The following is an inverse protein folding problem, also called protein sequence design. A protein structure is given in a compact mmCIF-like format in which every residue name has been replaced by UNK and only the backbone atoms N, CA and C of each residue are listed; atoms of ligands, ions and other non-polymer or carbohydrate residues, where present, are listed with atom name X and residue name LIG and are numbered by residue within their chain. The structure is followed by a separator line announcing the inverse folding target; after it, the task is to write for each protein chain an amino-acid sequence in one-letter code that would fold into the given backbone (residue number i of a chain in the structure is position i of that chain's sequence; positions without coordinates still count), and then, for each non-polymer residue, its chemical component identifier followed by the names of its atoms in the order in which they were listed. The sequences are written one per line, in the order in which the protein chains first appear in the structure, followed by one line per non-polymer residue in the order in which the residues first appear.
data_IF_741901859726
#
_entry.id   IF_741901859726
#
_cell.length_a   1.000
_cell.length_b   1.000
_cell.length_c   1.000
_cell.angle_alpha   90.00
_cell.angle_beta   90.00
_cell.angle_gamma   90.00
#
_symmetry.space_group_name_H-M   'P 1'
#
loop_
_entity.id
_entity.type
_entity.pdbx_description
1 polymer ?
#
# COMPACT_ATOMS: atom_id res chain seq x y z
N UNK A 1 10.19 -1.24 -10.93
CA UNK A 1 9.54 -1.98 -9.75
C UNK A 1 8.90 -2.89 -11.13
N UNK A 2 7.88 -3.17 -11.49
CA UNK A 2 6.69 -3.54 -11.99
C UNK A 2 7.00 -4.63 -12.78
N UNK A 3 8.46 -4.43 -13.63
CA UNK A 3 8.92 -5.12 -14.54
C UNK A 3 8.49 -4.89 -16.31
N UNK A 4 7.69 -3.65 -16.32
CA UNK A 4 6.98 -3.31 -17.68
C UNK A 4 7.47 -2.45 -18.54
N UNK A 5 8.54 -2.00 -18.08
CA UNK A 5 9.29 -0.97 -19.22
C UNK A 5 9.49 -1.18 -20.41
N UNK A 6 9.64 -2.69 -20.37
CA UNK A 6 9.68 -2.84 -21.83
C UNK A 6 8.57 -3.54 -22.82
N UNK A 7 7.55 -3.46 -21.81
CA UNK A 7 6.16 -4.21 -22.89
C UNK A 7 5.06 -3.13 -23.17
N UNK A 8 4.18 -3.53 -23.76
CA UNK A 8 3.30 -2.77 -24.81
C UNK A 8 2.15 -2.26 -23.90
N UNK A 9 1.78 -0.97 -23.85
CA UNK A 9 0.46 -0.92 -22.40
C UNK A 9 -0.34 -2.12 -22.49
N UNK A 10 -0.86 -2.48 -23.78
CA UNK A 10 -2.06 -3.39 -23.47
C UNK A 10 -1.70 -4.71 -22.96
N UNK A 11 -0.17 -5.15 -23.15
CA UNK A 11 0.33 -6.29 -22.23
C UNK A 11 0.80 -6.23 -21.06
N UNK A 12 1.26 -5.08 -20.38
CA UNK A 12 1.06 -5.03 -19.26
C UNK A 12 -0.17 -5.73 -17.82
N UNK A 13 -1.11 -5.57 -18.63
CA UNK A 13 -1.75 -6.31 -17.30
C UNK A 13 -1.49 -7.96 -17.17
N UNK A 14 -1.04 -8.81 -18.11
CA UNK A 14 -0.54 -9.67 -18.33
C UNK A 14 0.68 -10.17 -17.41
N UNK A 15 1.44 -9.46 -17.38
CA UNK A 15 2.92 -9.54 -16.62
C UNK A 15 2.84 -9.58 -15.45
N UNK A 16 3.16 -10.31 -14.41
CA UNK A 16 3.09 -11.26 -13.33
C UNK A 16 3.39 -10.50 -11.93
N UNK A 17 3.97 -9.17 -12.54
CA UNK A 17 4.48 -7.75 -11.47
C UNK A 17 3.38 -7.24 -11.23
N UNK A 18 2.89 -6.65 -12.73
CA UNK A 18 2.27 -5.43 -12.43
C UNK A 18 0.35 -5.86 -12.25
N UNK A 19 0.24 -7.27 -13.11
CA UNK A 19 -0.92 -8.02 -12.98
C UNK A 19 -1.60 -8.32 -11.28
N UNK A 20 -0.44 -9.21 -10.81
CA UNK A 20 -0.34 -9.31 -9.79
C UNK A 20 -0.54 -8.47 -8.63
N UNK A 21 -0.13 -7.10 -8.62
CA UNK A 21 -0.15 -6.00 -7.93
C UNK A 21 -1.20 -5.65 -8.21
N UNK A 22 -1.88 -5.50 -9.36
CA UNK A 22 -3.40 -4.82 -9.68
C UNK A 22 -4.30 -5.59 -8.46
N UNK A 23 -4.27 -7.20 -8.97
CA UNK A 23 -5.54 -8.02 -8.36
C UNK A 23 -4.95 -7.69 -7.02
N UNK A 24 -3.94 -7.89 -5.86
CA UNK A 24 -3.76 -7.48 -4.82
C UNK A 24 -4.17 -6.36 -3.92
N UNK A 25 -4.06 -5.24 -4.97
CA UNK A 25 -5.02 -3.97 -4.62
C UNK A 25 -6.05 -4.38 -4.66
N UNK A 26 -6.78 -4.72 -5.54
CA UNK A 26 -8.25 -5.07 -5.42
C UNK A 26 -8.29 -5.72 -4.75
N UNK A 27 -8.26 -6.97 -4.30
CA UNK A 27 -8.28 -7.58 -3.41
C UNK A 27 -8.49 -7.00 -1.53
N UNK A 28 -7.68 -5.96 -1.57
CA UNK A 28 -7.17 -5.34 -0.34
C UNK A 28 -7.65 -4.08 -0.43
N UNK A 29 -8.77 -3.18 -1.41
CA UNK A 29 -9.95 -2.86 -1.39
C UNK A 29 -10.77 -3.28 -1.33
N UNK A 30 -11.32 -4.60 -2.13
CA UNK A 30 -13.07 -5.30 -0.95
C UNK A 30 -13.24 -5.51 0.17
N UNK A 31 -11.62 -6.36 0.57
CA UNK A 31 -11.40 -6.47 1.79
C UNK A 31 -11.65 -4.93 3.01
N UNK A 32 -11.21 -4.18 2.49
CA UNK A 32 -11.15 -2.87 3.21
C UNK A 32 -12.95 -2.30 3.65
N UNK A 33 -12.96 -2.15 2.12
CA UNK A 33 -15.04 -2.02 2.17
C UNK A 33 -15.73 -3.06 2.82
N UNK A 34 -15.50 -4.06 2.70
CA UNK A 34 -16.13 -5.09 3.53
C UNK A 34 -16.26 -4.92 4.96
N UNK A 35 -15.22 -4.70 5.41
CA UNK A 35 -14.64 -4.36 7.01
C UNK A 35 -15.62 -3.06 7.20
N UNK A 36 -15.35 -1.91 6.45
CA UNK A 36 -15.94 -0.63 7.03
C UNK A 36 -17.51 -0.87 6.46
N UNK A 37 -17.79 -1.07 5.43
CA UNK A 37 -19.38 -1.12 5.15
C UNK A 37 -20.11 -2.24 4.96
N UNK A 38 -19.78 -3.32 5.75
CA UNK A 38 -21.00 -4.42 5.77
C UNK A 38 -20.66 -5.05 7.34
N UNK A 39 -19.45 -5.45 7.80
CA UNK A 39 -18.97 -6.11 9.22
C UNK A 39 -18.47 -4.95 10.23
N UNK A 40 -18.41 -3.78 9.76
CA UNK A 40 -17.96 -2.85 11.16
C UNK A 40 -17.02 -3.17 11.62
N UNK A 41 -16.31 -3.79 11.17
CA UNK A 41 -14.68 -4.41 11.75
C UNK A 41 -13.81 -3.01 11.12
N UNK A 42 -13.74 -2.35 12.02
CA UNK A 42 -13.06 -0.96 11.94
C UNK A 42 -11.33 -1.00 12.54
N UNK A 43 -11.19 -2.06 13.44
CA UNK A 43 -10.43 -2.03 13.93
C UNK A 43 -9.36 -2.82 12.72
N UNK A 44 -10.05 -3.91 12.29
CA UNK A 44 -9.55 -4.93 11.46
C UNK A 44 -9.13 -4.21 10.23
N UNK A 45 -9.64 -3.08 9.60
CA UNK A 45 -9.47 -2.20 8.36
C UNK A 45 -8.21 -1.35 8.80
N UNK A 46 -8.60 -0.85 9.92
CA UNK A 46 -7.00 -0.17 10.30
C UNK A 46 -5.60 -1.53 10.45
N UNK A 47 -5.67 -2.03 10.92
CA UNK A 47 -4.92 -3.05 11.11
C UNK A 47 -4.19 -3.70 9.77
N UNK A 48 -5.01 -3.66 8.89
CA UNK A 48 -4.98 -3.98 7.21
C UNK A 48 -4.10 -2.99 6.43
N UNK A 49 -4.78 -1.99 6.63
CA UNK A 49 -4.19 -0.31 6.24
C UNK A 49 -2.69 -0.43 6.20
N UNK A 50 -2.45 -0.59 8.20
CA UNK A 50 -1.07 -0.78 8.42
C UNK A 50 0.15 -1.60 8.19
N UNK A 51 -0.36 -3.08 7.98
CA UNK A 51 0.36 -3.84 7.67
C UNK A 51 0.48 -4.42 6.25
N UNK A 52 -0.12 -3.70 5.14
CA UNK A 52 0.23 -2.86 3.85
C UNK A 52 1.32 -2.44 3.77
N UNK A 53 1.30 -0.78 4.49
CA UNK A 53 2.33 0.00 4.76
C UNK A 53 3.45 -0.89 5.42
N UNK A 54 3.60 -1.27 6.19
CA UNK A 54 4.61 -2.19 6.46
C UNK A 54 5.01 -2.82 5.96
N UNK A 55 4.86 -3.63 4.73
CA UNK A 55 5.12 -4.87 4.13
C UNK A 55 6.00 -3.85 2.77
N UNK A 56 5.42 -2.99 2.28
CA UNK A 56 6.10 -1.91 1.31
C UNK A 56 7.13 -1.53 1.67
N UNK A 57 7.58 -1.53 3.24
CA UNK A 57 8.98 -1.04 3.95
C UNK A 57 10.10 -2.12 3.22
N UNK A 58 9.62 -3.39 2.91
CA UNK A 58 10.36 -4.44 2.50
C UNK A 58 11.00 -4.37 0.66
N UNK A 59 10.17 -3.28 0.16
CA UNK A 59 10.36 -3.10 -1.16
C UNK A 59 11.28 -1.94 -1.75
N UNK A 60 12.69 -2.56 -2.23
CA UNK A 60 13.82 -1.59 -1.89
C UNK A 60 13.64 -0.64 -2.67
N UNK A 61 13.26 -0.60 -3.97
CA UNK A 61 12.82 1.28 -4.45
C UNK A 61 11.81 1.82 -3.22
N UNK A 62 10.79 1.36 -2.83
CA UNK A 62 10.03 2.45 -1.98
C UNK A 62 10.98 2.54 -0.45
N UNK A 63 11.74 2.04 -0.03
CA UNK A 63 13.07 1.98 0.76
C UNK A 63 13.76 3.13 0.47
N UNK A 64 14.40 3.36 -0.80
CA UNK A 64 15.87 4.08 -1.33
C UNK A 64 14.54 5.45 -1.48
N UNK A 65 13.42 5.39 -2.37
CA UNK A 65 12.88 6.91 -2.83
C UNK A 65 11.99 7.59 -1.74
N UNK A 66 11.00 6.35 -1.55
CA UNK A 66 9.99 7.09 -0.53
C UNK A 66 10.20 8.12 0.90
N UNK A 67 9.77 9.33 0.37
CA UNK A 67 10.07 10.14 1.14
C UNK A 67 9.00 11.73 1.46
N UNK A 68 9.13 12.22 1.82
CA UNK A 68 7.85 13.92 2.20
C UNK A 68 7.69 14.62 1.03
N UNK A 69 9.24 14.45 -0.27
CA UNK A 69 8.54 15.40 -1.35
C UNK A 69 8.08 14.11 -2.09
N UNK A 70 8.41 13.00 -2.32
CA UNK A 70 7.98 11.66 -3.21
C UNK A 70 7.05 10.54 -2.54
N UNK A 71 6.42 11.06 -2.40
CA UNK A 71 5.31 9.76 -1.66
C UNK A 71 4.42 9.07 -2.86
N UNK A 72 4.87 7.56 -3.00
CA UNK A 72 4.75 6.80 -3.58
C UNK A 72 3.01 6.17 -3.29
N UNK A 73 2.71 6.30 -2.25
CA UNK A 73 1.45 5.97 -1.73
C UNK A 73 0.10 6.89 -2.59
N UNK A 74 0.75 8.25 -1.78
CA UNK A 74 -0.12 9.78 -2.36
C UNK A 74 -0.03 9.75 -4.13
N UNK A 75 1.15 9.06 -4.84
CA UNK A 75 0.95 9.51 -6.53
C UNK A 75 -0.34 8.27 -6.91
N UNK A 76 -0.25 7.04 -6.42
CA UNK A 76 -1.08 6.27 -6.66
C UNK A 76 -2.18 6.22 -6.06
N UNK A 77 -2.80 7.06 -4.89
CA UNK A 77 -4.11 7.09 -3.82
C UNK A 77 -4.62 8.52 -4.83
N UNK A 78 -4.17 9.49 -5.38
CA UNK A 78 -4.29 10.54 -6.10
C UNK A 78 -5.01 10.57 -7.40
N UNK A 79 -4.42 9.67 -7.58
CA UNK A 79 -4.91 8.99 -9.16
C UNK A 79 -5.63 8.46 -9.97
N UNK A 80 -6.23 7.45 -7.93
CA UNK A 80 -7.57 6.80 -7.75
C UNK A 80 -8.92 7.94 -7.49
N UNK A 81 -8.14 9.03 -6.98
CA UNK A 81 -8.89 9.87 -6.40
C UNK A 81 -9.78 10.64 -7.46
N UNK A 82 -8.52 10.66 -8.63
CA UNK A 82 -9.05 11.69 -9.87
C UNK A 82 -9.65 10.72 -11.17
N UNK A 83 -9.30 9.41 -11.43
CA UNK A 83 -9.60 8.50 -12.07
C UNK A 83 -10.97 7.79 -11.31
N UNK A 84 -10.76 7.23 -10.32
CA UNK A 84 -12.00 5.79 -9.86
C UNK A 84 -12.90 6.39 -9.49
N UNK A 85 -12.97 7.75 -8.87
CA UNK A 85 -14.21 8.30 -8.31
C UNK A 85 -15.08 8.86 -9.55
N UNK A 86 -15.05 9.20 -10.70
CA UNK A 86 -16.25 9.26 -11.33
C UNK A 86 -16.37 8.48 -11.94
N UNK A 87 -16.26 6.78 -11.98
CA UNK A 87 -16.81 5.90 -12.61
C UNK A 87 -17.80 5.64 -11.09
N UNK A 88 -17.44 6.01 -9.60
CA UNK A 88 -18.26 5.45 -8.28
C UNK A 88 -19.14 6.49 -8.75
N UNK A 89 -19.09 8.07 -9.11
CA UNK A 89 -20.35 8.82 -8.73
C UNK A 89 -21.34 8.42 -10.16
N UNK A 90 -20.65 7.64 -11.27
CA UNK A 90 -21.68 7.88 -12.19
C UNK A 90 -21.41 8.84 -13.45
N UNK A 91 -20.39 9.75 -13.36
CA UNK A 91 -19.95 10.59 -14.06
C UNK A 91 -19.35 10.22 -15.06
N UNK A 92 -18.22 8.77 -15.19
CA UNK A 92 -17.91 8.18 -16.38
C UNK A 92 -18.55 7.15 -16.32
N UNK A 93 -18.81 6.71 -17.59
CA UNK A 93 -19.26 5.58 -18.19
C UNK A 93 -18.26 4.06 -18.07
N UNK A 94 -18.49 2.94 -18.03
CA UNK A 94 -17.58 2.00 -17.52
C UNK A 94 -16.84 1.85 -18.94
N UNK A 95 -15.73 1.69 -19.71
CA UNK A 95 -15.43 1.12 -20.92
C UNK A 95 -15.87 0.09 -21.11
N UNK A 96 -16.53 -0.37 -22.09
CA UNK A 96 -17.37 -1.65 -23.02
C UNK A 96 -18.35 -1.93 -22.04
N UNK A 97 -19.54 -1.28 -21.29
CA UNK A 97 -20.73 -1.77 -20.79
C UNK A 97 -21.41 -1.08 -22.60
N UNK A 98 -21.49 -2.08 -23.35
CA UNK A 98 -22.65 -1.81 -24.53
C UNK A 98 -23.78 -1.14 -23.98
N UNK A 99 -24.42 0.28 -24.64
CA UNK A 99 -25.52 0.62 -24.64
C UNK A 99 -26.49 -0.02 -24.72
N UNK A 100 -26.60 -1.09 -23.90
CA UNK A 100 -28.08 -2.25 -23.83
C UNK A 100 -28.28 -1.37 -21.93
N UNK A 101 -29.46 -0.25 -22.14
CA UNK A 101 -30.12 0.20 -20.75
C UNK A 101 -29.83 -0.06 -19.80
N UNK A 102 -28.99 0.29 -19.14
CA UNK A 102 -28.64 0.48 -17.57
C UNK A 102 -29.79 1.25 -17.28
N UNK A 103 -30.70 0.66 -16.57
CA UNK A 103 -32.16 1.18 -15.72
C UNK A 103 -30.74 1.90 -14.57
N UNK A 104 -30.56 2.86 -14.69
CA UNK A 104 -30.27 3.74 -13.38
C UNK A 104 -30.90 3.80 -12.21
N UNK A 105 -31.06 2.76 -11.55
CA UNK A 105 -31.76 3.00 -9.73
C UNK A 105 -30.69 4.02 -9.34
N UNK A 106 -31.65 5.31 -9.24
CA UNK A 106 -31.46 6.65 -8.70
C UNK A 106 -30.14 6.04 -7.63
N UNK A 107 -29.21 5.97 -7.55
CA UNK A 107 -28.37 6.04 -6.18
C UNK A 107 -29.05 6.83 -4.97
N UNK A 108 -29.66 6.49 -3.84
CA UNK A 108 -30.22 7.77 -2.66
C UNK A 108 -28.55 8.33 -2.28
N UNK A 109 -27.29 8.10 -2.60
CA UNK A 109 -26.56 9.06 -2.56
C UNK A 109 -26.16 9.81 -4.00
N UNK A 110 -26.10 11.01 -3.31
CA UNK A 110 -25.74 12.17 -4.43
C UNK A 110 -23.98 12.23 -5.04
N UNK A 111 -23.77 12.42 -6.37
CA UNK A 111 -22.30 12.59 -6.80
C UNK A 111 -21.55 13.26 -5.54
N UNK A 112 -21.78 14.12 -4.82
CA UNK A 112 -21.37 14.65 -3.81
C UNK A 112 -20.69 13.92 -2.57
N UNK A 113 -21.80 13.37 -2.36
CA UNK A 113 -21.56 12.39 -1.32
C UNK A 113 -20.53 11.52 -1.44
N UNK A 114 -20.69 10.65 -2.41
CA UNK A 114 -20.33 9.79 -2.86
C UNK A 114 -18.37 10.17 -3.22
N UNK A 115 -18.30 11.06 -3.80
CA UNK A 115 -16.96 11.32 -4.57
C UNK A 115 -16.08 12.51 -3.00
N UNK A 116 -17.03 12.59 -1.99
CA UNK A 116 -16.43 12.80 -0.70
C UNK A 116 -16.36 12.04 0.23
N UNK A 117 -16.70 10.79 0.21
CA UNK A 117 -16.78 9.84 1.10
C UNK A 117 -15.42 9.06 0.33
N UNK A 118 -15.34 8.41 -0.76
CA UNK A 118 -14.02 8.00 -1.43
C UNK A 118 -12.96 8.92 -1.52
N UNK A 119 -12.73 10.20 -1.32
CA UNK A 119 -12.10 10.87 -1.44
C UNK A 119 -11.43 11.06 0.14
N UNK A 120 -12.34 10.81 0.78
CA UNK A 120 -11.90 10.62 2.60
C UNK A 120 -10.71 9.31 2.96
N UNK A 121 -12.10 8.36 1.71
CA UNK A 121 -11.15 6.83 1.97
C UNK A 121 -9.95 6.37 1.82
N UNK A 122 -9.34 7.16 0.61
CA UNK A 122 -8.86 7.05 0.28
C UNK A 122 -7.42 7.84 0.85
N UNK A 123 -7.80 9.12 1.39
CA UNK A 123 -6.98 9.90 1.86
C UNK A 123 -6.32 9.32 3.40
N UNK A 124 -7.39 8.47 4.06
CA UNK A 124 -6.46 7.86 5.11
C UNK A 124 -6.13 6.86 4.81
N UNK A 125 -6.32 5.75 3.78
CA UNK A 125 -5.10 4.81 3.38
C UNK A 125 -3.98 5.14 3.57
N UNK A 126 -3.66 6.16 2.42
CA UNK A 126 -2.70 6.89 2.21
C UNK A 126 -2.00 6.92 3.26
N UNK A 127 -2.52 7.81 4.36
CA UNK A 127 -1.74 8.72 5.37
C UNK A 127 -1.43 7.38 6.52
N UNK A 128 -2.32 6.40 6.38
CA UNK A 128 -1.83 5.00 7.23
C UNK A 128 -0.68 4.10 7.22
N UNK A 129 -0.94 3.74 5.52
CA UNK A 129 0.68 3.24 4.59
C UNK A 129 1.26 4.44 4.87
N UNK A 130 1.45 5.49 4.73
CA UNK A 130 2.82 6.04 4.74
C UNK A 130 3.32 6.53 6.03
N UNK A 131 2.24 6.35 6.99
CA UNK A 131 3.21 6.46 8.48
C UNK A 131 3.86 4.98 8.74
N UNK A 132 3.00 3.98 8.78
CA UNK A 132 3.27 2.39 9.29
C UNK A 132 4.69 2.35 8.23
N UNK A 133 5.00 2.51 6.94
CA UNK A 133 6.08 2.35 6.46
C UNK A 133 7.06 2.77 7.54
N UNK A 134 7.03 4.66 7.02
CA UNK A 134 7.98 5.29 7.75
C UNK A 134 8.28 4.09 9.34
N UNK A 135 7.18 3.95 10.08
CA UNK A 135 7.76 3.30 11.30
C UNK A 135 8.95 2.08 11.35
N UNK A 136 8.23 1.51 10.38
CA UNK A 136 8.88 0.13 9.67
C UNK A 136 10.41 0.30 9.09
N UNK A 137 10.30 1.42 8.21
CA UNK A 137 11.55 1.48 7.32
C UNK A 137 12.73 1.74 8.60
N UNK A 138 12.13 2.90 9.45
CA UNK A 138 13.01 3.55 10.76
C UNK A 138 13.37 2.43 11.67
N UNK A 139 12.74 1.64 12.22
CA UNK A 139 13.40 -0.12 12.91
C UNK A 139 14.35 -0.60 12.17
N UNK A 140 14.23 -0.64 10.74
CA UNK A 140 14.78 -1.88 10.19
C UNK A 140 16.29 -0.71 10.14
N UNK A 141 16.56 0.55 9.56
CA UNK A 141 17.59 0.92 9.74
C UNK A 141 18.11 1.36 10.80
N UNK A 142 17.54 1.02 12.08
CA UNK A 142 17.99 0.97 13.57
C UNK A 142 18.78 -0.19 14.10
N UNK A 143 18.41 -1.14 13.50
CA UNK A 143 18.54 -2.73 14.01
C UNK A 143 20.01 -2.97 13.11
N UNK A 144 20.16 -2.39 11.73
CA UNK A 144 21.18 -2.67 10.67
C UNK A 144 22.62 -1.74 11.43
N UNK A 145 21.88 -0.46 11.67
CA UNK A 145 22.91 0.43 12.77
C UNK A 145 23.63 0.16 13.80
N UNK A 146 22.98 -0.71 14.72
CA UNK A 146 23.55 -1.36 16.10
C UNK A 146 24.27 -2.78 15.58
N UNK A 147 23.76 -3.42 14.51
CA UNK A 147 24.84 -4.42 13.65
C UNK A 147 26.04 -4.06 13.94
N UNK A 148 25.75 -2.95 12.76
CA UNK A 148 27.42 -2.33 12.43
C UNK A 148 28.35 -1.79 13.54
N UNK A 149 27.32 -1.08 14.64
CA UNK A 149 28.57 -0.47 15.82
C UNK A 149 29.16 -1.44 16.32
N UNK A 150 28.22 -2.57 16.83
CA UNK A 150 28.21 -3.61 17.93
C UNK A 150 29.26 -5.27 17.05
N UNK A 151 29.51 -5.08 16.14
CA UNK A 151 30.50 -5.99 15.85
C UNK A 151 31.67 -6.34 16.59
N UNK A 152 32.46 -5.43 17.35
CA UNK A 152 33.87 -5.68 18.29
C UNK A 152 33.13 -6.31 19.22
N UNK A 153 31.89 -6.21 19.75
CA UNK A 153 31.63 -6.70 21.18
C UNK A 153 30.77 -7.81 20.88
N UNK A 154 31.26 -8.70 20.09
CA UNK A 154 30.71 -10.02 19.93
C UNK A 154 31.98 -11.33 19.67
N UNK A 155 32.95 -10.36 19.22
CA UNK A 155 34.30 -11.16 19.05
C UNK A 155 34.79 -10.87 20.94
N UNK A 156 34.38 -9.76 21.21
CA UNK A 156 35.20 -10.04 22.77
C UNK A 156 34.83 -11.07 23.90
N UNK A 157 33.33 -11.14 24.13
CA UNK A 157 32.85 -11.64 24.36
C UNK A 157 33.28 -13.51 24.33
N UNK A 158 33.59 -13.60 22.61
CA UNK A 158 34.10 -15.28 22.66
C UNK A 158 35.42 -15.08 23.04
N UNK A 159 36.28 -14.20 22.95
CA UNK A 159 37.87 -14.27 23.57
C UNK A 159 37.90 -14.65 25.19
N UNK A 160 36.95 -13.98 26.02
CA UNK A 160 36.88 -14.17 27.48
C UNK A 160 36.19 -14.92 27.94
N UNK A 161 35.42 -16.10 27.15
CA UNK A 161 35.16 -17.36 27.55
C UNK A 161 36.50 -18.68 27.12
N UNK A 162 36.86 -18.32 26.35
CA UNK A 162 37.77 -19.32 25.94
C UNK A 162 39.37 -19.13 26.84
N UNK A 163 39.31 -17.95 27.43
CA UNK A 163 40.56 -17.52 28.27
C UNK A 163 40.28 -18.66 29.64
N UNK A 164 38.83 -18.14 30.54
CA UNK A 164 38.27 -18.63 31.30
C UNK A 164 38.37 -20.35 31.30
N UNK A 165 38.17 -21.34 30.58
CA UNK A 165 38.13 -22.14 30.02
C UNK A 165 39.56 -23.36 30.13
N UNK A 166 40.24 -22.57 29.92
CA UNK A 166 41.87 -22.91 30.09
C UNK A 166 42.82 -22.28 30.86
N UNK A 167 42.26 -21.78 31.82
CA UNK A 167 43.02 -21.34 33.19
C UNK A 167 42.47 -22.45 34.36
#
# INVERSE_FOLDING_TARGET
VFGVERSPRAAMLKMPKFGGHIARFADCLDQLTSMIGYTENLLGAWQLARKTGREHSRISFLEINQNNEKNYFAIVGNTFISEFIPYLSGEKDKPNEDDKKRVRFVSPYSVTMIADVWRRFFTILVAQMTESFEQERRKHNKIISQKTLAPHQQTSNQQQQQTQENS
#
